data_IF_845778209158
#
_entry.id   IF_845778209158
#
_cell.length_a   1.000
_cell.length_b   1.000
_cell.length_c   1.000
_cell.angle_alpha   90.00
_cell.angle_beta   90.00
_cell.angle_gamma   90.00
#
_symmetry.space_group_name_H-M   'P 1'
#
loop_
_entity.id
_entity.type
_entity.pdbx_description
1 polymer ?
#
# COMPACT_ATOMS: atom_id res chain seq x y z
N UNK A 1 -20.74 -18.54 -5.89
CA UNK A 1 -21.75 -17.12 -6.02
C UNK A 1 -22.92 -17.11 -5.78
N UNK A 2 -23.18 -17.21 -7.50
CA UNK A 2 -24.83 -17.39 -8.27
C UNK A 2 -25.36 -18.22 -7.52
N UNK A 3 -25.06 -19.10 -6.94
CA UNK A 3 -25.96 -20.07 -6.11
C UNK A 3 -26.46 -19.76 -4.87
N UNK A 4 -26.18 -18.42 -4.19
CA UNK A 4 -27.08 -17.99 -3.12
C UNK A 4 -27.63 -16.80 -3.55
N UNK A 5 -27.98 -16.61 -4.59
CA UNK A 5 -28.69 -15.40 -5.04
C UNK A 5 -28.41 -14.03 -5.56
N UNK A 6 -27.36 -14.25 -4.92
CA UNK A 6 -26.35 -12.54 -4.79
C UNK A 6 -25.75 -12.39 -6.00
N UNK A 7 -25.76 -11.20 -6.63
CA UNK A 7 -25.51 -10.61 -7.94
C UNK A 7 -23.86 -9.96 -8.06
N UNK A 8 -22.80 -10.78 -7.89
CA UNK A 8 -21.72 -9.95 -7.78
C UNK A 8 -21.35 -8.41 -8.90
N UNK A 9 -20.95 -7.53 -8.91
CA UNK A 9 -21.00 -6.49 -9.34
C UNK A 9 -19.56 -5.97 -9.52
N UNK A 10 -18.57 -6.09 -8.50
CA UNK A 10 -17.24 -5.44 -9.11
C UNK A 10 -16.37 -6.63 -8.36
N UNK A 11 -15.32 -6.83 -9.21
CA UNK A 11 -14.03 -7.54 -8.16
C UNK A 11 -12.72 -6.38 -7.48
N UNK A 12 -12.27 -6.95 -6.44
CA UNK A 12 -11.34 -5.69 -6.08
C UNK A 12 -10.16 -6.27 -6.51
N UNK A 13 -8.76 -6.17 -6.96
CA UNK A 13 -7.64 -6.76 -6.93
C UNK A 13 -6.94 -5.58 -6.50
N UNK A 14 -5.26 -6.15 -5.28
CA UNK A 14 -4.61 -5.53 -4.96
C UNK A 14 -3.71 -5.30 -5.52
N UNK A 15 -3.08 -4.15 -5.84
CA UNK A 15 -1.45 -3.45 -6.08
C UNK A 15 -1.03 -2.97 -5.12
N UNK A 16 0.12 -4.15 -4.25
CA UNK A 16 0.52 -4.01 -2.81
C UNK A 16 -0.14 -3.62 -1.68
N UNK A 17 -0.96 -4.96 -0.82
CA UNK A 17 -1.54 -5.10 0.45
C UNK A 17 -1.24 -4.50 1.29
N UNK A 18 -1.63 -3.55 2.25
CA UNK A 18 -1.44 -2.75 3.61
C UNK A 18 -0.26 -4.27 4.38
N UNK A 19 -0.73 -5.21 4.51
CA UNK A 19 0.05 -6.26 5.36
C UNK A 19 1.56 -6.87 4.68
N UNK A 20 1.26 -7.49 3.80
CA UNK A 20 2.66 -7.66 3.24
C UNK A 20 3.12 -7.04 1.78
N UNK A 21 2.32 -6.00 1.52
CA UNK A 21 2.90 -5.88 -0.28
C UNK A 21 2.45 -6.14 -1.30
N UNK A 22 2.00 -8.01 -1.04
CA UNK A 22 1.56 -8.82 -1.80
C UNK A 22 0.64 -8.05 -3.25
N UNK A 23 1.04 -8.92 -4.37
CA UNK A 23 0.05 -8.01 -5.75
C UNK A 23 -0.43 -9.13 -5.92
N UNK A 24 -1.88 -8.92 -6.30
CA UNK A 24 -2.73 -9.58 -7.01
C UNK A 24 -2.57 -9.94 -8.43
N UNK A 25 -3.15 -11.16 -9.10
CA UNK A 25 -2.47 -10.88 -10.57
C UNK A 25 -3.56 -10.38 -11.69
N UNK A 26 -3.10 -9.39 -11.39
CA UNK A 26 -4.71 -8.18 -12.19
C UNK A 26 -4.63 -8.18 -13.33
N UNK A 27 -3.90 -8.91 -14.33
CA UNK A 27 -3.78 -9.53 -15.63
C UNK A 27 -5.12 -10.56 -15.20
N UNK A 28 -5.25 -11.47 -15.21
CA UNK A 28 -6.16 -12.34 -14.82
C UNK A 28 -7.30 -11.87 -14.17
N UNK A 29 -7.48 -11.01 -13.16
CA UNK A 29 -8.39 -10.25 -12.43
C UNK A 29 -9.62 -9.70 -13.73
N UNK A 30 -8.32 -8.59 -14.30
CA UNK A 30 -8.86 -7.73 -15.57
C UNK A 30 -10.05 -9.31 -16.87
N UNK A 31 -9.19 -9.91 -17.32
CA UNK A 31 -9.78 -10.85 -18.25
C UNK A 31 -11.22 -11.62 -17.67
N UNK A 32 -11.48 -11.76 -16.61
CA UNK A 32 -12.39 -12.86 -15.81
C UNK A 32 -13.73 -11.35 -15.74
N UNK A 33 -12.83 -9.91 -15.18
CA UNK A 33 -14.04 -9.13 -15.09
C UNK A 33 -14.82 -8.80 -16.18
N UNK A 34 -13.82 -8.69 -17.45
CA UNK A 34 -14.42 -8.20 -19.10
C UNK A 34 -15.26 -9.35 -19.56
N UNK A 35 -15.09 -10.81 -18.97
CA UNK A 35 -15.44 -12.15 -19.44
C UNK A 35 -17.09 -11.90 -18.74
N UNK A 36 -16.93 -11.62 -18.03
CA UNK A 36 -17.96 -11.73 -16.64
C UNK A 36 -18.63 -10.58 -16.55
N UNK A 37 -18.46 -9.51 -17.21
CA UNK A 37 -19.01 -7.82 -17.29
C UNK A 37 -19.18 -7.44 -15.59
N UNK A 38 -18.45 -7.68 -15.41
CA UNK A 38 -18.09 -7.17 -13.91
C UNK A 38 -17.06 -5.85 -13.76
N UNK A 39 -17.35 -4.77 -13.11
CA UNK A 39 -16.75 -3.65 -12.95
C UNK A 39 -14.93 -3.93 -12.05
N UNK A 40 -13.80 -3.94 -12.47
CA UNK A 40 -12.91 -4.08 -11.98
C UNK A 40 -12.49 -3.01 -11.29
N UNK A 41 -12.37 -2.58 -10.15
CA UNK A 41 -11.63 -1.96 -9.39
C UNK A 41 -9.78 -2.35 -8.72
N UNK A 42 -8.47 -1.51 -8.62
CA UNK A 42 -7.70 -1.76 -8.23
C UNK A 42 -7.58 -0.56 -7.06
N UNK A 43 -7.36 -1.60 -5.92
CA UNK A 43 -6.75 -1.27 -4.11
C UNK A 43 -5.17 -1.24 -4.95
N UNK A 44 -4.77 0.35 -5.43
CA UNK A 44 -3.05 0.63 -5.10
C UNK A 44 -2.86 1.59 -4.67
N UNK A 45 -3.66 1.90 -3.10
CA UNK A 45 -3.68 2.93 -1.62
C UNK A 45 -2.16 2.94 -1.28
N UNK A 46 -1.43 1.42 -1.52
CA UNK A 46 -0.16 1.80 -0.77
C UNK A 46 1.00 1.39 -2.13
N UNK A 47 1.39 0.42 -2.97
CA UNK A 47 1.93 -0.03 -3.67
C UNK A 47 1.60 0.16 -5.60
N UNK A 48 0.44 1.00 -5.86
CA UNK A 48 0.11 1.08 -7.39
C UNK A 48 1.45 2.40 -7.22
N UNK A 49 1.69 2.55 -6.68
CA UNK A 49 3.15 3.87 -7.07
C UNK A 49 4.39 3.56 -7.26
N UNK A 50 4.06 2.29 -7.10
CA UNK A 50 5.78 1.18 -7.68
C UNK A 50 5.26 1.23 -9.53
N UNK A 51 4.21 1.34 -9.97
CA UNK A 51 4.63 1.51 -11.20
C UNK A 51 5.08 2.80 -12.04
N UNK A 52 5.30 3.54 -11.43
CA UNK A 52 6.46 5.04 -12.03
C UNK A 52 7.49 4.44 -12.25
N UNK A 53 8.53 3.42 -11.37
CA UNK A 53 9.34 2.97 -11.92
C UNK A 53 9.40 1.96 -13.09
N UNK A 54 10.30 1.86 -14.06
CA UNK A 54 10.55 1.35 -14.89
C UNK A 54 10.59 -0.73 -14.33
N UNK A 55 11.24 -0.47 -13.42
CA UNK A 55 11.63 -1.90 -13.23
C UNK A 55 10.86 -2.40 -12.36
N UNK A 56 9.83 -1.85 -11.65
CA UNK A 56 8.65 -2.63 -10.99
C UNK A 56 7.56 -2.55 -11.46
N UNK A 57 7.33 -1.82 -13.08
CA UNK A 57 6.01 -1.95 -13.48
C UNK A 57 5.79 -3.20 -14.06
N UNK A 58 6.51 -3.91 -14.71
CA UNK A 58 5.95 -5.45 -15.14
C UNK A 58 4.75 -6.58 -13.68
N UNK A 59 5.57 -6.00 -12.13
CA UNK A 59 4.62 -6.80 -11.44
C UNK A 59 3.40 -6.23 -11.18
N UNK A 60 2.59 -4.99 -11.75
CA UNK A 60 1.54 -4.49 -11.96
C UNK A 60 0.92 -4.38 -13.26
N UNK A 61 1.46 -5.29 -13.69
CA UNK A 61 0.68 -5.52 -15.35
C UNK A 61 -0.69 -6.13 -14.64
N UNK A 62 -1.43 -5.44 -15.33
CA UNK A 62 -3.14 -5.78 -15.66
C UNK A 62 -3.86 -4.33 -14.99
N UNK A 63 -2.77 -3.35 -14.40
CA UNK A 63 -3.36 -2.20 -13.33
C UNK A 63 -4.27 -1.16 -14.63
N UNK A 64 -3.66 -1.56 -15.72
CA UNK A 64 -4.03 -0.33 -16.91
C UNK A 64 -5.17 -1.02 -17.37
N UNK A 65 -5.72 -1.91 -17.25
CA UNK A 65 -7.15 -2.61 -17.60
C UNK A 65 -8.56 -2.15 -16.67
N UNK A 66 -7.91 -1.81 -15.06
CA UNK A 66 -8.96 -1.42 -14.36
C UNK A 66 -9.63 -0.34 -14.66
N UNK A 67 -11.14 -0.52 -14.36
CA UNK A 67 -12.05 0.50 -14.46
C UNK A 67 -12.28 1.99 -13.30
N UNK A 68 -11.51 1.43 -12.31
CA UNK A 68 -11.06 2.83 -11.25
C UNK A 68 -9.79 2.15 -10.89
N UNK A 69 -8.87 2.99 -10.49
CA UNK A 69 -8.13 2.75 -9.79
C UNK A 69 -7.73 3.94 -8.53
N UNK A 70 -7.72 3.11 -6.75
CA UNK A 70 -7.31 4.23 -5.98
C UNK A 70 -5.78 4.15 -5.40
N UNK A 71 -5.20 5.26 -4.97
CA UNK A 71 -4.16 5.44 -4.81
C UNK A 71 -3.45 6.51 -4.05
N UNK A 72 -2.40 6.49 -2.42
CA UNK A 72 -2.14 7.41 -1.57
C UNK A 72 -0.89 8.02 -2.07
N UNK A 73 -1.06 9.09 -2.91
CA UNK A 73 0.28 10.14 -2.45
C UNK A 73 1.11 10.26 -1.17
N UNK A 74 0.05 10.33 -0.17
CA UNK A 74 0.46 10.72 1.20
C UNK A 74 1.17 9.71 1.68
N UNK A 75 1.45 8.28 0.98
CA UNK A 75 1.62 7.22 1.44
C UNK A 75 2.96 7.23 1.08
N UNK A 76 3.25 6.11 0.90
CA UNK A 76 4.50 5.88 -0.05
C UNK A 76 5.42 7.16 -0.99
N UNK A 77 4.82 7.74 -1.33
CA UNK A 77 5.25 9.15 -2.12
C UNK A 77 5.71 10.24 -1.39
N UNK A 78 5.81 10.23 -0.29
CA UNK A 78 5.87 11.27 1.37
C UNK A 78 4.94 12.37 1.40
N UNK A 79 4.36 12.36 0.19
CA UNK A 79 3.87 14.26 0.00
C UNK A 79 2.68 14.44 1.29
N UNK A 80 2.45 15.92 1.45
CA UNK A 80 1.91 16.51 2.51
C UNK A 80 0.43 15.93 2.62
N UNK A 81 0.11 15.27 4.21
CA UNK A 81 -1.14 14.84 4.52
C UNK A 81 -2.09 15.94 4.48
N UNK A 82 -3.31 15.53 3.70
CA UNK A 82 -4.15 14.40 2.91
C UNK A 82 -3.90 14.49 1.21
N UNK A 83 -3.67 13.62 1.09
CA UNK A 83 -3.75 13.39 -0.40
C UNK A 83 -4.05 11.85 -1.12
N UNK A 84 -5.35 11.65 -1.32
CA UNK A 84 -5.73 10.43 -1.78
C UNK A 84 -6.61 10.79 -3.45
N UNK A 85 -6.27 9.27 -4.53
CA UNK A 85 -6.38 9.75 -5.57
C UNK A 85 -7.24 8.47 -6.17
N UNK A 86 -8.39 9.00 -6.65
CA UNK A 86 -8.93 8.00 -7.88
C UNK A 86 -9.51 8.32 -9.02
N UNK A 87 -8.66 7.41 -9.75
CA UNK A 87 -8.92 7.48 -11.38
C UNK A 87 -10.26 6.82 -11.73
N UNK A 88 -10.80 6.90 -12.24
CA UNK A 88 -12.09 6.20 -13.48
C UNK A 88 -12.00 6.27 -14.43
N UNK A 89 -12.25 5.40 -15.59
CA UNK A 89 -11.74 5.49 -16.81
C UNK A 89 -12.94 5.95 -17.64
N UNK A 90 -13.82 5.87 -16.97
CA UNK A 90 -15.46 6.58 -17.99
C UNK A 90 -15.89 7.75 -16.76
N UNK A 91 -15.36 8.16 -17.58
CA UNK A 91 -16.43 10.47 -16.60
C UNK A 91 -17.24 10.11 -16.59
N UNK A 92 -18.36 9.70 -17.74
CA UNK A 92 -19.45 9.84 -17.83
C UNK A 92 -20.35 8.80 -16.68
N UNK A 93 -19.73 7.33 -16.35
CA UNK A 93 -20.28 6.72 -15.29
C UNK A 93 -19.70 6.96 -14.10
N UNK A 94 -18.38 7.82 -14.07
CA UNK A 94 -18.47 8.53 -12.55
C UNK A 94 -19.22 9.79 -12.28
N UNK A 95 -19.30 10.53 -13.07
CA UNK A 95 -20.28 11.58 -13.03
C UNK A 95 -21.78 10.82 -12.75
N UNK A 96 -21.99 10.28 -13.75
CA UNK A 96 -23.64 9.42 -13.14
C UNK A 96 -23.80 9.08 -11.99
N UNK A 97 -22.81 8.50 -11.16
CA UNK A 97 -22.33 7.87 -10.01
C UNK A 97 -22.60 9.24 -9.10
N UNK A 98 -22.20 10.68 -9.52
CA UNK A 98 -22.08 11.00 -7.92
C UNK A 98 -22.74 12.89 -8.37
N UNK A 99 -23.14 12.57 -9.38
CA UNK A 99 -23.66 13.64 -10.60
C UNK A 99 -24.94 14.54 -9.77
N UNK A 100 -24.86 14.57 -8.40
CA UNK A 100 -26.21 15.33 -8.21
C UNK A 100 -26.31 16.58 -7.96
N UNK A 101 -26.91 17.52 -8.62
CA UNK A 101 -26.75 18.85 -8.67
C UNK A 101 -28.25 19.38 -8.18
N UNK A 102 -28.17 20.49 -7.44
CA UNK A 102 -29.01 21.26 -6.48
C UNK A 102 -29.46 21.99 -8.29
N UNK A 103 -30.59 22.58 -8.03
CA UNK A 103 -31.30 23.56 -9.21
C UNK A 103 -30.28 24.57 -9.36
N UNK A 104 -29.77 25.49 -8.57
CA UNK A 104 -29.08 26.63 -8.54
C UNK A 104 -27.61 26.62 -8.79
N UNK A 105 -27.26 25.18 -8.79
CA UNK A 105 -25.67 24.98 -9.14
C UNK A 105 -25.39 24.35 -10.48
N UNK A 106 -27.10 24.35 -11.52
CA UNK A 106 -26.80 23.83 -13.23
C UNK A 106 -26.18 24.81 -13.84
N UNK A 107 -25.42 23.96 -14.32
CA UNK A 107 -24.74 24.97 -15.21
C UNK A 107 -25.16 25.38 -16.57
N UNK A 108 -24.70 26.61 -16.99
CA UNK A 108 -25.39 27.21 -18.29
C UNK A 108 -24.22 27.33 -19.36
N UNK A 109 -25.07 27.33 -20.86
CA UNK A 109 -24.47 28.02 -21.68
C UNK A 109 -23.58 28.65 -21.98
N UNK A 110 -23.53 29.77 -21.03
CA UNK A 110 -22.18 30.99 -20.63
C UNK A 110 -22.62 31.38 -19.53
N UNK A 111 -21.76 32.47 -19.21
CA UNK A 111 -21.92 32.90 -18.12
C UNK A 111 -21.13 32.51 -16.94
N UNK A 112 -21.04 32.83 -15.70
CA UNK A 112 -20.58 32.68 -14.43
C UNK A 112 -20.12 31.22 -14.36
N UNK A 113 -21.57 29.97 -14.58
CA UNK A 113 -21.49 28.89 -14.29
C UNK A 113 -21.35 28.21 -15.86
N UNK A 114 -20.89 28.67 -16.51
CA UNK A 114 -20.65 28.21 -17.95
C UNK A 114 -19.15 27.60 -17.69
N UNK A 115 -19.09 26.16 -18.35
CA UNK A 115 -18.24 25.25 -18.71
C UNK A 115 -18.90 23.51 -18.54
N UNK A 116 -18.00 23.11 -19.10
CA UNK A 116 -18.31 21.55 -18.96
C UNK A 116 -17.56 20.90 -17.58
N UNK A 117 -16.80 20.83 -16.96
CA UNK A 117 -16.71 20.37 -15.42
C UNK A 117 -16.88 20.88 -14.63
N UNK A 118 -17.19 20.08 -14.03
CA UNK A 118 -17.76 20.48 -12.27
C UNK A 118 -17.70 19.05 -11.63
N UNK A 119 -16.24 19.74 -10.47
CA UNK A 119 -15.25 18.62 -10.23
C UNK A 119 -16.13 18.19 -8.72
N UNK A 120 -17.27 18.94 -8.09
CA UNK A 120 -18.13 18.57 -7.20
C UNK A 120 -19.52 17.39 -7.83
N UNK A 121 -19.49 17.28 -9.33
CA UNK A 121 -20.18 15.80 -10.15
C UNK A 121 -18.84 15.02 -9.77
N UNK A 122 -18.26 14.48 -8.97
CA UNK A 122 -17.15 13.79 -9.20
C UNK A 122 -16.99 12.92 -7.86
N UNK A 123 -17.65 13.48 -6.52
CA UNK A 123 -17.68 13.02 -5.28
C UNK A 123 -18.38 13.28 -4.73
N UNK A 124 -18.45 12.72 -3.21
CA UNK A 124 -19.37 13.48 -2.19
C UNK A 124 -19.20 14.68 -2.23
N UNK A 125 -18.19 15.64 -2.03
CA UNK A 125 -17.75 17.23 -1.47
C UNK A 125 -18.01 17.73 -2.42
N UNK A 126 -19.09 18.91 -2.20
CA UNK A 126 -19.35 20.19 -2.58
C UNK A 126 -18.30 21.24 -3.09
N UNK A 127 -17.56 21.59 -1.76
CA UNK A 127 -16.63 21.95 -1.29
C UNK A 127 -15.29 21.70 -1.25
N UNK A 128 -14.24 21.50 -1.80
CA UNK A 128 -13.19 20.82 -0.93
C UNK A 128 -11.49 21.56 -0.88
N UNK A 129 -10.69 21.63 -0.36
CA UNK A 129 -9.58 21.86 -0.58
C UNK A 129 -9.12 21.51 -1.91
N UNK A 130 -7.55 22.28 -2.36
CA UNK A 130 -7.27 22.04 -3.72
C UNK A 130 -6.16 21.26 -3.38
N UNK A 131 -6.26 19.68 -3.16
CA UNK A 131 -5.55 18.80 -2.40
C UNK A 131 -3.87 18.82 -3.86
N UNK A 132 -4.73 18.63 -4.92
CA UNK A 132 -3.69 18.53 -6.72
C UNK A 132 -2.77 20.06 -6.34
N UNK A 133 -2.99 20.79 -5.51
CA UNK A 133 -1.97 22.08 -5.65
C UNK A 133 -0.56 21.33 -4.99
N UNK A 134 -0.58 20.60 -3.83
CA UNK A 134 0.73 20.11 -3.47
C UNK A 134 1.07 18.83 -4.09
N UNK A 135 0.61 18.58 -4.76
CA UNK A 135 1.12 17.38 -5.83
C UNK A 135 2.00 17.81 -6.90
N UNK A 136 1.52 19.28 -7.83
CA UNK A 136 1.96 19.58 -8.79
C UNK A 136 3.46 20.35 -8.04
N UNK A 137 3.13 21.08 -7.14
CA UNK A 137 4.53 21.35 -6.36
C UNK A 137 5.47 20.48 -5.99
N UNK A 138 5.32 19.12 -5.46
CA UNK A 138 6.28 18.14 -5.00
C UNK A 138 6.74 17.84 -6.47
N UNK A 139 5.63 17.41 -7.28
CA UNK A 139 6.38 17.13 -8.37
C UNK A 139 6.95 18.20 -9.31
N UNK A 140 7.19 19.14 -9.24
CA UNK A 140 7.71 20.47 -9.75
C UNK A 140 8.87 20.28 -9.29
N UNK A 141 9.03 20.52 -8.15
CA UNK A 141 10.23 20.95 -7.17
C UNK A 141 11.25 19.71 -7.25
N UNK A 142 10.54 18.35 -6.99
CA UNK A 142 11.20 17.25 -6.87
C UNK A 142 12.06 16.18 -8.20
N UNK A 143 10.47 16.51 -9.25
CA UNK A 143 10.73 15.56 -10.22
C UNK A 143 10.77 13.91 -10.41
N UNK A 144 9.71 13.73 -11.61
CA UNK A 144 9.29 12.11 -11.18
C UNK A 144 10.37 11.65 -11.25
N UNK A 145 11.85 11.43 -11.24
CA UNK A 145 13.18 11.01 -11.29
C UNK A 145 13.25 11.13 -10.00
N UNK A 146 13.56 11.78 -8.84
CA UNK A 146 13.90 11.42 -7.82
C UNK A 146 12.54 10.60 -6.95
N UNK A 147 11.62 10.97 -7.15
CA UNK A 147 10.31 9.70 -6.77
C UNK A 147 10.37 8.36 -6.90
N UNK A 148 10.91 8.12 -8.59
CA UNK A 148 11.62 6.43 -8.86
C UNK A 148 12.35 6.30 -8.05
N UNK A 149 13.87 7.07 -7.86
CA UNK A 149 14.57 6.30 -6.93
C UNK A 149 14.84 6.59 -5.26
N UNK A 150 13.86 6.70 -5.10
CA UNK A 150 13.40 6.66 -3.72
C UNK A 150 12.46 5.36 -3.81
N UNK A 151 11.33 5.03 -4.50
CA UNK A 151 10.58 3.82 -4.81
C UNK A 151 12.01 2.63 -4.62
N UNK A 152 12.54 2.61 -5.87
CA UNK A 152 13.74 1.83 -6.22
C UNK A 152 14.30 1.60 -5.14
N UNK A 153 14.96 2.79 -4.01
CA UNK A 153 15.43 2.33 -2.67
C UNK A 153 14.63 1.58 -1.62
N UNK A 154 13.81 2.00 -1.55
CA UNK A 154 12.73 1.39 -0.28
C UNK A 154 12.82 0.15 -0.74
N UNK A 155 12.77 -0.16 -1.79
CA UNK A 155 12.18 -1.83 -2.38
C UNK A 155 13.90 -2.82 -2.40
N UNK A 156 14.88 -2.27 -3.02
CA UNK A 156 16.21 -2.82 -2.66
C UNK A 156 16.24 -2.81 -1.04
N UNK A 157 16.62 -1.92 -0.43
CA UNK A 157 16.32 -2.17 1.49
C UNK A 157 15.97 -3.35 1.82
N UNK A 158 14.33 -3.01 1.63
CA UNK A 158 13.30 -4.03 1.96
C UNK A 158 13.91 -5.71 1.63
N UNK A 159 14.62 -5.78 0.02
CA UNK A 159 15.04 -6.64 -0.39
C UNK A 159 15.84 -7.00 0.56
N UNK A 160 17.08 -6.47 0.99
CA UNK A 160 18.17 -6.04 1.72
C UNK A 160 17.82 -7.01 3.02
N UNK A 161 16.98 -6.12 3.91
CA UNK A 161 15.93 -7.02 5.32
C UNK A 161 15.96 -8.72 4.79
N UNK A 162 15.03 -8.97 3.83
CA UNK A 162 14.67 -10.15 3.71
C UNK A 162 16.11 -11.19 3.77
N UNK A 163 17.19 -10.68 3.20
CA UNK A 163 18.23 -11.37 2.89
C UNK A 163 18.68 -11.42 4.46
N UNK A 164 19.06 -10.44 5.34
CA UNK A 164 19.30 -10.43 6.52
C UNK A 164 18.52 -11.68 7.31
N UNK A 165 17.36 -11.44 6.93
CA UNK A 165 16.76 -12.62 7.75
C UNK A 165 16.72 -13.79 7.93
N UNK A 166 16.74 -14.13 6.04
CA UNK A 166 16.72 -15.30 5.61
C UNK A 166 18.55 -16.56 6.10
N UNK A 167 19.23 -15.43 6.00
CA UNK A 167 20.36 -15.38 6.75
C UNK A 167 20.85 -16.04 8.03
N UNK A 168 19.82 -15.63 8.97
CA UNK A 168 19.80 -15.79 10.27
C UNK A 168 18.81 -17.08 10.87
N UNK A 169 19.25 -18.61 11.28
CA UNK A 169 18.34 -19.31 11.41
C UNK A 169 17.02 -19.16 12.86
N UNK A 170 17.56 -17.89 13.41
CA UNK A 170 16.88 -17.88 14.67
C UNK A 170 15.55 -16.92 13.51
N UNK A 171 15.55 -16.35 12.65
CA UNK A 171 14.45 -15.51 12.27
C UNK A 171 13.63 -16.56 11.17
N UNK A 172 12.56 -15.68 10.91
CA UNK A 172 11.53 -16.31 9.54
C UNK A 172 11.28 -15.42 8.90
N UNK A 173 10.87 -15.79 7.59
CA UNK A 173 10.18 -14.76 6.67
C UNK A 173 8.64 -15.21 6.45
N UNK A 174 7.43 -14.64 6.86
CA UNK A 174 6.02 -14.97 7.00
C UNK A 174 5.94 -14.38 5.62
N UNK A 175 6.41 -14.05 4.85
CA UNK A 175 5.76 -13.31 3.23
C UNK A 175 6.53 -13.25 2.47
N UNK A 176 6.80 -13.58 1.14
CA UNK A 176 7.83 -13.36 0.28
C UNK A 176 7.56 -11.78 -0.12
N UNK A 177 9.07 -10.76 -0.05
CA UNK A 177 9.43 -9.58 0.28
C UNK A 177 8.90 -8.77 -1.57
N UNK A 178 7.72 -8.48 -1.78
CA UNK A 178 7.47 -8.03 -2.91
C UNK A 178 7.46 -6.62 -3.38
N UNK A 179 7.57 -5.93 -2.75
CA UNK A 179 7.78 -4.34 -3.05
C UNK A 179 8.31 -4.03 -1.43
N UNK A 180 7.96 -3.27 -0.79
CA UNK A 180 8.75 -2.23 0.25
C UNK A 180 8.77 -2.81 1.78
N UNK A 181 7.70 -3.93 1.91
CA UNK A 181 6.91 -4.60 3.13
C UNK A 181 7.37 -5.78 3.80
N UNK A 182 7.86 -5.90 4.35
CA UNK A 182 9.05 -7.34 5.06
C UNK A 182 8.01 -7.50 6.24
N UNK A 183 7.62 -8.65 6.52
CA UNK A 183 7.12 -9.29 7.37
C UNK A 183 7.75 -10.53 7.89
N UNK A 184 8.32 -10.51 8.98
CA UNK A 184 9.05 -11.41 9.69
C UNK A 184 8.73 -11.33 11.17
N UNK A 185 9.27 -12.89 11.63
CA UNK A 185 9.40 -12.94 13.49
C UNK A 185 11.02 -13.80 13.93
N UNK A 186 10.65 -13.88 15.11
CA UNK A 186 11.65 -14.53 15.82
C UNK A 186 11.36 -16.04 15.53
N UNK A 187 11.97 -16.93 15.46
CA UNK A 187 11.89 -18.24 15.69
C UNK A 187 12.89 -18.96 17.38
N UNK A 188 13.97 -18.52 17.26
CA UNK A 188 14.33 -19.41 18.30
C UNK A 188 14.35 -20.66 18.97
N UNK A 189 14.46 -21.43 17.60
CA UNK A 189 14.40 -22.98 17.93
C UNK A 189 12.59 -23.35 18.27
N UNK A 190 11.69 -22.51 18.82
CA UNK A 190 10.33 -22.36 19.80
C UNK A 190 9.32 -23.05 18.91
N UNK A 191 8.95 -24.16 19.11
CA UNK A 191 8.20 -25.13 18.18
C UNK A 191 6.26 -24.76 18.41
N UNK A 192 6.29 -23.77 19.59
CA UNK A 192 4.75 -23.39 20.34
C UNK A 192 4.31 -22.56 19.68
N UNK A 193 3.05 -22.32 18.94
CA UNK A 193 2.44 -20.66 17.95
C UNK A 193 2.38 -20.58 19.32
N UNK A 194 1.40 -20.09 19.88
CA UNK A 194 1.14 -19.10 20.82
C UNK A 194 2.25 -18.18 21.40
N UNK A 195 3.52 -19.70 22.21
CA UNK A 195 4.53 -18.93 22.47
C UNK A 195 5.02 -18.14 21.68
N UNK A 196 5.21 -18.39 20.40
CA UNK A 196 6.36 -17.60 19.29
C UNK A 196 5.06 -16.36 19.03
N UNK A 197 4.27 -15.97 19.08
CA UNK A 197 2.79 -15.47 18.45
C UNK A 197 3.62 -14.08 20.21
N UNK A 198 3.15 -14.69 21.30
CA UNK A 198 3.87 -14.03 22.37
C UNK A 198 4.88 -13.09 22.77
N UNK A 199 5.73 -13.61 22.64
CA UNK A 199 7.21 -13.50 22.54
C UNK A 199 7.56 -12.31 21.27
N UNK A 200 6.74 -12.74 19.92
CA UNK A 200 7.71 -11.60 18.81
C UNK A 200 6.47 -10.43 19.15
N UNK A 201 5.27 -10.01 20.21
CA UNK A 201 4.37 -9.27 20.70
C UNK A 201 5.61 -8.26 21.66
N UNK A 202 6.02 -9.38 22.46
CA UNK A 202 7.15 -8.52 23.68
C UNK A 202 8.29 -7.95 22.90
N UNK A 203 9.00 -8.49 21.76
CA UNK A 203 9.86 -7.98 20.98
C UNK A 203 9.59 -7.04 20.39
N UNK A 204 8.62 -6.54 19.72
CA UNK A 204 7.79 -5.83 18.99
C UNK A 204 7.98 -4.37 20.06
N UNK A 205 7.02 -4.62 21.23
CA UNK A 205 7.28 -3.34 22.45
C UNK A 205 8.51 -3.08 22.64
N UNK A 206 9.64 -3.98 23.11
CA UNK A 206 10.42 -3.66 23.63
C UNK A 206 11.63 -3.22 22.04
N UNK A 207 11.82 -3.12 21.82
CA UNK A 207 12.05 -2.35 20.33
C UNK A 207 11.87 -1.05 19.80
N UNK A 208 10.25 -1.18 19.95
CA UNK A 208 9.53 0.67 20.35
C UNK A 208 9.96 0.75 21.50
N UNK A 209 9.61 0.63 22.57
CA UNK A 209 10.32 1.38 23.74
C UNK A 209 11.67 1.66 23.88
N UNK A 210 12.90 0.93 23.42
CA UNK A 210 14.42 1.07 22.87
C UNK A 210 14.51 2.64 22.49
N UNK A 211 13.08 2.91 21.32
CA UNK A 211 13.37 3.67 20.64
C UNK A 211 14.42 3.39 19.04
N UNK A 212 15.04 2.82 19.17
CA UNK A 212 15.76 2.20 18.38
C UNK A 212 15.04 1.91 16.59
N UNK A 213 14.39 1.29 17.04
CA UNK A 213 13.21 1.32 15.30
C UNK A 213 11.81 1.31 16.01
N UNK A 214 10.63 1.50 15.37
CA UNK A 214 9.73 1.83 15.56
C UNK A 214 8.97 0.64 14.13
N UNK A 215 9.19 -0.54 13.87
CA UNK A 215 8.56 -1.38 13.26
C UNK A 215 6.90 -1.48 13.71
N UNK A 216 6.14 -1.94 12.89
CA UNK A 216 4.46 -2.48 12.94
C UNK A 216 4.16 -4.12 13.03
N UNK A 217 2.95 -4.27 13.63
CA UNK A 217 2.53 -5.65 13.60
C UNK A 217 1.56 -6.33 12.58
N UNK A 218 1.81 -7.19 12.34
CA UNK A 218 0.57 -7.32 11.54
C UNK A 218 0.34 -9.38 11.78
N UNK A 219 -0.65 -10.11 11.33
CA UNK A 219 -0.90 -11.49 11.92
C UNK A 219 -1.07 -11.88 10.09
N UNK A 220 -0.41 -12.97 10.21
CA UNK A 220 -0.09 -13.81 8.71
C UNK A 220 -0.21 -15.37 8.92
N UNK A 221 -1.43 -15.61 8.57
CA UNK A 221 -2.21 -16.97 8.68
C UNK A 221 -2.41 -17.16 10.35
N UNK A 222 -2.38 -16.51 10.70
CA UNK A 222 -2.28 -17.01 12.29
C UNK A 222 -1.13 -16.55 13.46
N UNK A 223 -0.11 -16.03 12.72
CA UNK A 223 1.60 -15.94 13.29
C UNK A 223 1.55 -14.48 13.59
N UNK A 224 1.76 -13.84 14.47
CA UNK A 224 2.38 -12.48 14.58
C UNK A 224 3.29 -12.19 13.88
N UNK A 225 2.91 -11.40 13.08
CA UNK A 225 4.59 -11.01 12.41
C UNK A 225 5.03 -9.36 13.02
N UNK A 226 6.65 -9.31 12.78
CA UNK A 226 6.95 -7.84 13.05
C UNK A 226 7.10 -7.45 11.91
N UNK A 227 6.44 -6.01 11.57
CA UNK A 227 5.75 -5.52 10.01
C UNK A 227 6.88 -4.29 9.76
N UNK A 228 8.03 -4.65 8.81
CA UNK A 228 8.99 -3.38 8.33
C UNK A 228 8.36 -2.82 6.82
N UNK A 229 7.74 -1.84 7.10
CA UNK A 229 7.22 -1.10 5.95
C UNK A 229 8.27 -0.02 5.42
N UNK A 230 8.96 0.09 5.04
CA UNK A 230 9.69 0.81 4.56
C UNK A 230 9.41 1.89 3.45
N UNK A 231 9.36 2.94 4.03
CA UNK A 231 8.62 3.93 2.92
C UNK A 231 9.14 5.86 3.64
N UNK A 232 10.39 5.61 3.97
CA UNK A 232 11.48 6.38 4.23
C UNK A 232 12.12 6.52 3.82
N UNK A 233 12.47 7.90 2.81
CA UNK A 233 13.27 8.02 2.20
C UNK A 233 15.10 8.70 2.70
N UNK A 234 14.75 8.23 4.19
CA UNK A 234 16.01 8.90 4.20
C UNK A 234 17.09 6.86 5.25
N UNK A 235 16.11 6.23 5.15
CA UNK A 235 16.57 4.88 6.14
C UNK A 235 18.17 4.42 5.02
N UNK A 236 18.46 3.82 5.77
CA UNK A 236 19.82 3.66 5.88
C UNK A 236 19.99 1.88 5.82
N UNK A 237 21.19 1.32 4.88
CA UNK A 237 20.88 -0.71 5.06
C UNK A 237 21.06 -0.72 6.92
N UNK A 238 22.13 0.63 7.25
CA UNK A 238 22.59 -0.11 8.63
C UNK A 238 21.01 0.15 9.72
N UNK A 239 20.26 0.95 9.35
CA UNK A 239 18.91 0.91 10.39
C UNK A 239 18.17 -0.82 9.98
N UNK A 240 18.44 -1.36 8.84
CA UNK A 240 17.99 -2.64 9.01
C UNK A 240 18.51 -3.90 9.70
N UNK A 241 20.18 -3.64 10.07
CA UNK A 241 21.46 -4.67 10.75
C UNK A 241 20.72 -3.92 11.98
N UNK A 242 20.57 -2.82 12.23
CA UNK A 242 20.01 -2.44 13.71
C UNK A 242 18.75 -3.26 14.43
N UNK A 243 17.99 -2.88 13.35
CA UNK A 243 16.56 -4.19 13.43
C UNK A 243 16.88 -5.43 13.94
N UNK A 244 17.49 -5.97 12.39
CA UNK A 244 17.61 -7.03 13.51
C UNK A 244 18.46 -7.79 14.66
N UNK A 245 19.57 -7.24 14.34
CA UNK A 245 20.20 -7.35 15.35
C UNK A 245 19.63 -7.17 17.29
N UNK A 246 18.70 -6.23 16.98
CA UNK A 246 18.14 -6.09 18.59
C UNK A 246 16.66 -6.84 18.41
N UNK A 247 16.09 -7.27 17.17
CA UNK A 247 15.23 -8.25 17.47
C UNK A 247 15.34 -9.58 17.41
N UNK A 248 16.90 -9.99 17.13
CA UNK A 248 17.68 -11.10 17.97
C UNK A 248 17.77 -10.99 19.50
N UNK A 249 18.45 -10.15 20.13
CA UNK A 249 18.95 -9.94 20.93
C UNK A 249 17.88 -9.62 22.15
N UNK A 250 16.38 -9.04 21.91
CA UNK A 250 15.12 -9.38 22.74
C UNK A 250 14.51 -10.33 22.47
N UNK A 251 14.70 -11.21 21.46
CA UNK A 251 14.05 -12.68 21.14
C UNK A 251 14.62 -13.65 22.06
N UNK A 252 16.57 -13.53 22.66
CA UNK A 252 17.28 -14.43 22.80
C UNK A 252 17.09 -14.04 24.46
N UNK A 253 16.97 -12.40 24.72
CA UNK A 253 16.34 -12.05 26.35
C UNK A 253 15.30 -12.79 27.16
N UNK A 254 14.49 -12.74 26.16
CA UNK A 254 12.79 -12.92 26.49
C UNK A 254 12.68 -15.10 26.82
N UNK A 255 13.32 -15.46 25.94
CA UNK A 255 13.42 -16.85 26.19
C UNK A 255 14.19 -17.22 26.95
N UNK A 256 15.26 -16.37 27.54
CA UNK A 256 16.14 -17.13 28.54
C UNK A 256 15.35 -16.40 30.35
N UNK A 257 14.74 -15.37 30.19
CA UNK A 257 13.44 -14.87 31.24
C UNK A 257 12.63 -15.89 31.39
N UNK A 258 11.76 -16.42 30.62
CA UNK A 258 10.78 -17.93 30.57
C UNK A 258 11.24 -18.76 30.39
#
# INVERSE_FOLDING_TARGET
MRLTGKVPICVIGNAGTVNSGAIDDLSAIAEFCRAQDLWFHVDGAFGAIAAITPALRPLLRGMEQADSLAFDLHKWMCMPYDVGCALVRWPEKHRAAFGYQAAYLDSQGRGLTAGPIWFSQYGLELSRGFRALKVWFCLKTYGLKAYQAMVEQNVAQAQYLGELINADPRLELLAPVSLNVVCFRFKGGIENEARLNAINKEILLRVQESGVAAPSSTVMAGCFAIRAANVNNRSRREDFEILVREVIRFGEEIVREG
#
